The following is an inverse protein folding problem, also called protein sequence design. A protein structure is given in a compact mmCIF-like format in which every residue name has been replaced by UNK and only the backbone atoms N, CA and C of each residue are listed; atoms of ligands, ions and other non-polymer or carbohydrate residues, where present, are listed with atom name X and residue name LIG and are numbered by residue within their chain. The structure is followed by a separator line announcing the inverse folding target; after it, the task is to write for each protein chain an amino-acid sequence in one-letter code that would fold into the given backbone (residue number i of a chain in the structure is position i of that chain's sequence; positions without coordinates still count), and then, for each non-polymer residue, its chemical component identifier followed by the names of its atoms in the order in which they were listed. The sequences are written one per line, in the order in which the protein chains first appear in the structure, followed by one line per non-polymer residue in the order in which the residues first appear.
data_IF_269730430452
#
_entry.id   IF_269730430452
#
_cell.length_a   1.000
_cell.length_b   1.000
_cell.length_c   1.000
_cell.angle_alpha   90.00
_cell.angle_beta   90.00
_cell.angle_gamma   90.00
#
_symmetry.space_group_name_H-M   'P 1'
#
loop_
_entity.id
_entity.type
_entity.pdbx_description
1 polymer ?
#
# COMPACT_ATOMS: atom_id res chain seq x y z
N UNK A 1 -9.77 8.61 7.42
CA UNK A 1 -10.04 8.55 5.86
C UNK A 1 -8.79 7.20 5.69
N UNK A 2 -9.23 6.26 4.42
CA UNK A 2 -8.66 5.15 4.68
C UNK A 2 -7.94 5.13 3.36
N UNK A 3 -6.54 4.96 2.48
CA UNK A 3 -5.98 5.23 1.80
C UNK A 3 -5.38 3.70 1.13
N UNK A 4 -5.66 2.93 0.20
CA UNK A 4 -5.42 1.92 -0.30
C UNK A 4 -4.45 1.93 -1.17
N UNK A 5 -3.66 0.52 -1.22
CA UNK A 5 -2.72 0.55 -2.49
C UNK A 5 -2.79 -0.82 -2.97
N UNK A 6 -3.05 -1.00 -4.13
CA UNK A 6 -3.01 -2.53 -4.46
C UNK A 6 -1.35 -2.80 -5.30
N UNK A 7 -1.55 -4.14 -5.32
CA UNK A 7 -0.35 -4.93 -6.60
C UNK A 7 -0.89 -4.17 -8.08
N UNK A 8 0.15 -3.88 -9.09
CA UNK A 8 0.35 -3.71 -9.85
C UNK A 8 -0.05 -4.50 -10.92
N UNK A 9 -0.90 -5.16 -11.80
CA UNK A 9 -0.96 -6.28 -12.37
C UNK A 9 -0.74 -6.19 -13.87
N UNK A 10 -0.03 -4.57 -14.72
CA UNK A 10 0.37 -4.67 -15.98
C UNK A 10 1.32 -5.73 -16.15
N UNK A 11 1.43 -6.01 -17.28
CA UNK A 11 2.97 -6.60 -17.80
C UNK A 11 3.88 -5.65 -17.78
N UNK A 12 5.09 -6.00 -16.79
CA UNK A 12 6.47 -5.64 -16.84
C UNK A 12 6.27 -4.69 -15.68
N UNK A 13 4.96 -4.29 -15.04
CA UNK A 13 5.11 -3.16 -14.28
C UNK A 13 5.40 -3.81 -13.09
N UNK A 14 6.89 -2.90 -12.33
CA UNK A 14 7.55 -3.86 -11.45
C UNK A 14 7.08 -2.50 -10.14
N UNK A 15 6.53 -0.99 -10.26
CA UNK A 15 6.56 -0.22 -9.17
C UNK A 15 4.72 -0.28 -8.38
N UNK A 16 5.38 0.60 -7.49
CA UNK A 16 4.16 0.60 -6.11
C UNK A 16 3.79 2.21 -5.59
N UNK A 17 2.51 2.24 -5.93
CA UNK A 17 2.66 3.72 -5.53
C UNK A 17 2.35 4.39 -3.57
N UNK A 18 3.35 3.55 -3.20
CA UNK A 18 3.54 4.16 -1.72
C UNK A 18 4.88 3.10 -1.58
N UNK A 19 5.77 3.59 -0.68
CA UNK A 19 6.87 3.07 0.03
C UNK A 19 6.39 3.56 1.69
N UNK A 20 7.56 2.90 2.17
CA UNK A 20 6.97 2.89 4.30
C UNK A 20 7.27 4.29 4.62
N UNK A 21 8.08 5.13 4.05
CA UNK A 21 8.00 6.52 3.89
C UNK A 21 6.66 7.31 3.94
N UNK A 22 6.43 7.20 2.43
CA UNK A 22 4.97 7.77 2.46
C UNK A 22 3.72 7.19 3.62
N UNK A 23 3.95 6.02 3.48
CA UNK A 23 2.97 5.36 4.40
C UNK A 23 3.00 6.34 5.89
N UNK A 24 4.09 6.52 6.22
CA UNK A 24 4.66 7.11 7.32
C UNK A 24 3.97 8.71 7.89
N UNK A 25 4.05 9.06 6.09
CA UNK A 25 3.65 10.73 6.68
C UNK A 25 2.20 10.45 6.13
N UNK A 26 1.46 9.70 5.49
CA UNK A 26 -0.37 9.73 5.34
C UNK A 26 -0.30 9.06 6.66
N UNK A 27 0.24 8.46 7.41
CA UNK A 27 -0.29 7.76 8.80
C UNK A 27 -0.29 9.76 9.77
N UNK A 28 1.12 10.34 9.77
CA UNK A 28 1.07 11.21 10.42
C UNK A 28 0.02 12.84 10.05
N UNK A 29 -0.52 12.44 8.86
CA UNK A 29 -1.75 13.44 8.75
C UNK A 29 -2.79 12.69 9.31
N UNK A 30 -3.36 11.54 9.97
CA UNK A 30 -4.22 11.15 10.44
C UNK A 30 -5.14 10.01 9.43
N UNK A 31 -4.35 9.72 7.95
CA UNK A 31 -5.19 8.41 7.36
C UNK A 31 -4.79 7.06 7.67
N UNK A 32 -5.79 6.11 7.70
CA UNK A 32 -5.44 4.36 7.94
C UNK A 32 -5.01 3.93 6.11
N UNK A 33 -3.75 3.58 6.18
CA UNK A 33 -3.03 2.84 5.32
C UNK A 33 -3.47 1.51 4.57
N UNK A 34 -3.86 0.96 4.13
CA UNK A 34 -3.89 -0.32 3.83
C UNK A 34 -2.78 -0.62 2.54
N UNK A 35 -2.31 -1.48 2.56
CA UNK A 35 -1.05 -2.69 1.32
C UNK A 35 -1.94 -3.95 1.01
N UNK A 36 -2.31 -3.97 -0.31
CA UNK A 36 -1.89 -5.51 -0.66
C UNK A 36 -0.33 -5.76 -0.98
N UNK A 37 -0.95 -7.40 0.11
CA UNK A 37 0.37 -8.13 0.06
C UNK A 37 1.05 -8.50 -0.95
N UNK A 38 2.24 -8.25 -0.96
CA UNK A 38 3.32 -8.36 -2.14
C UNK A 38 3.28 -7.26 -3.18
N UNK A 39 2.10 -6.19 -2.94
CA UNK A 39 2.64 -4.67 -3.68
C UNK A 39 3.91 -4.13 -4.17
N UNK A 40 4.67 -4.33 -3.25
CA UNK A 40 5.73 -3.59 -3.13
C UNK A 40 6.98 -4.65 -3.68
N UNK A 41 6.39 -6.09 -3.87
CA UNK A 41 7.64 -7.40 -3.69
C UNK A 41 8.53 -6.86 -4.97
N UNK A 42 7.95 -6.48 -6.48
CA UNK A 42 8.22 -6.12 -7.32
C UNK A 42 9.68 -4.88 -7.61
N UNK A 43 9.15 -3.81 -6.50
CA UNK A 43 9.46 -2.32 -5.92
C UNK A 43 10.93 -3.05 -4.82
N UNK A 44 10.98 -4.12 -4.31
CA UNK A 44 11.94 -4.52 -3.56
C UNK A 44 11.86 -3.92 -1.96
N UNK A 45 10.25 -3.74 -2.09
CA UNK A 45 10.00 -3.22 -0.67
C UNK A 45 9.04 -4.39 0.03
N UNK A 46 9.48 -5.25 1.40
CA UNK A 46 8.69 -6.62 1.82
C UNK A 46 7.67 -5.81 2.35
N UNK A 47 6.47 -6.73 2.68
CA UNK A 47 5.34 -6.16 3.53
C UNK A 47 5.67 -5.83 4.39
N UNK A 48 6.71 -6.34 5.24
CA UNK A 48 6.78 -6.54 6.46
C UNK A 48 7.84 -4.38 6.91
N UNK A 49 7.69 -3.82 5.45
CA UNK A 49 8.73 -2.67 6.12
C UNK A 49 7.27 -1.66 5.97
N UNK A 50 5.81 -2.61 5.13
CA UNK A 50 5.06 -1.52 4.76
C UNK A 50 4.12 -1.72 6.38
N UNK A 51 4.56 -2.82 6.76
CA UNK A 51 3.68 -3.06 8.16
C UNK A 51 4.22 -2.63 9.85
N UNK A 52 5.69 -2.56 9.21
CA UNK A 52 6.47 -1.08 10.13
C UNK A 52 6.53 0.00 10.42
N UNK A 53 6.21 0.40 8.91
CA UNK A 53 5.68 1.73 9.15
C UNK A 53 4.25 2.48 9.56
N UNK A 54 3.90 0.85 9.69
CA UNK A 54 1.75 1.06 10.14
C UNK A 54 0.90 0.82 8.99
N UNK A 55 1.17 0.23 8.22
CA UNK A 55 0.00 -0.04 7.20
C UNK A 55 -0.57 -1.17 7.65
N UNK A 56 -1.66 -1.42 7.47
CA UNK A 56 -2.63 -2.51 7.26
C UNK A 56 -2.07 -3.23 6.48
N UNK A 57 -1.75 -4.53 5.89
CA UNK A 57 -1.48 -5.68 4.84
C UNK A 57 -2.19 -6.80 4.92
N UNK A 58 -2.67 -6.60 3.31
CA UNK A 58 -3.82 -7.94 3.58
C UNK A 58 -4.37 -8.43 2.03
N UNK A 59 -5.45 -9.38 1.50
CA UNK A 59 -5.64 -9.76 0.47
C UNK A 59 -6.17 -8.10 -0.57
N UNK A 60 -6.14 -8.06 -1.96
CA UNK A 60 -6.97 -7.03 -2.53
C UNK A 60 -8.31 -6.62 -2.05
N UNK A 61 -8.79 -7.78 -1.79
CA UNK A 61 -10.34 -7.26 -1.42
C UNK A 61 -10.50 -6.99 0.27
N UNK A 62 -9.57 -7.13 1.19
CA UNK A 62 -9.46 -6.83 2.32
C UNK A 62 -8.95 -4.99 2.11
N UNK A 63 -7.74 -4.89 1.77
CA UNK A 63 -7.05 -3.74 0.85
C UNK A 63 -8.02 -2.66 0.84
N UNK A 64 -9.11 -3.12 -0.05
CA UNK A 64 -10.10 -2.17 -0.95
C UNK A 64 -10.87 -1.27 -0.15
N UNK A 65 -11.45 -2.35 0.67
CA UNK A 65 -12.67 -2.35 1.28
C UNK A 65 -13.05 -0.90 2.32
N UNK A 66 -13.60 -0.58 1.96
CA UNK A 66 -14.21 0.86 2.52
C UNK A 66 -12.64 2.02 2.19
N UNK A 67 -11.79 1.63 1.31
CA UNK A 67 -10.89 2.93 1.12
C UNK A 67 -11.75 4.14 0.37
N UNK A 68 -11.54 5.14 0.89
CA UNK A 68 -11.91 6.98 0.72
C UNK A 68 -10.70 7.23 -0.81
N UNK A 69 -9.52 6.94 -0.99
CA UNK A 69 -8.81 7.33 -1.56
C UNK A 69 -7.76 5.99 -2.35
N UNK A 70 -7.55 5.57 -3.70
CA UNK A 70 -6.94 4.38 -4.26
C UNK A 70 -5.59 4.71 -5.08
N UNK A 71 -4.24 4.42 -4.35
CA UNK A 71 -3.32 4.87 -5.20
C UNK A 71 -3.09 4.03 -6.02
N UNK A 72 -2.94 3.81 -7.37
CA UNK A 72 -2.09 3.05 -8.55
C UNK A 72 -1.00 4.00 -9.22
N UNK A 73 -0.20 3.30 -9.80
CA UNK A 73 0.75 3.63 -10.96
C UNK A 73 0.65 4.29 -11.93
#
# INVERSE_FOLDING_TARGET
MKIAVLRELAEGETRVAATPETVSKFRGLGAEVAIEAGAGALARIPDADYAAAGAAVGNAAATIRGADIVLTV
#
